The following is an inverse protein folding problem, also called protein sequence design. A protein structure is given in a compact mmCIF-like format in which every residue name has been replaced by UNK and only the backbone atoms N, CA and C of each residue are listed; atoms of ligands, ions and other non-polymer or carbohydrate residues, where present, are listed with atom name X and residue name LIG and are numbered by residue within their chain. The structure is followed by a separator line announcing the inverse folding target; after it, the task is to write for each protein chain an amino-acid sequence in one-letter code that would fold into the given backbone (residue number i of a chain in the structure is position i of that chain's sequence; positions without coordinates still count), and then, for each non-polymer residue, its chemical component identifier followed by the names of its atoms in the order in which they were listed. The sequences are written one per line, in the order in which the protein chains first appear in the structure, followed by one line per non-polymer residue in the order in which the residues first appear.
data_IF_846514201351
#
_entry.id   IF_846514201351
#
_cell.length_a   1.000
_cell.length_b   1.000
_cell.length_c   1.000
_cell.angle_alpha   90.00
_cell.angle_beta   90.00
_cell.angle_gamma   90.00
#
_symmetry.space_group_name_H-M   'P 1'
#
loop_
_entity.id
_entity.type
_entity.pdbx_description
1 polymer ?
#
# COMPACT_ATOMS: atom_id res chain seq x y z
N UNK A 1 -2.05 -6.15 1.34
CA UNK A 1 -2.24 -4.75 2.10
C UNK A 1 -2.65 -4.16 3.83
N UNK A 2 -1.89 -3.43 4.65
CA UNK A 2 -2.66 -3.26 5.58
C UNK A 2 -3.35 -1.52 5.04
N UNK A 3 -3.54 -1.20 6.50
CA UNK A 3 -4.71 0.08 6.16
C UNK A 3 -3.51 0.78 7.26
N UNK A 4 -3.51 2.15 6.13
CA UNK A 4 -3.38 3.75 6.80
C UNK A 4 -4.08 4.22 7.64
N UNK A 5 -4.51 4.65 8.53
CA UNK A 5 -5.28 5.44 9.92
C UNK A 5 -4.84 6.18 9.28
N UNK A 6 -3.90 7.05 10.19
CA UNK A 6 -3.64 8.84 10.80
C UNK A 6 -2.64 8.98 9.83
N UNK A 7 -2.63 10.22 10.56
CA UNK A 7 -1.16 10.95 9.89
C UNK A 7 0.51 10.94 10.23
N UNK A 8 0.30 10.69 11.64
CA UNK A 8 1.61 10.22 12.31
C UNK A 8 2.09 9.03 12.22
N UNK A 9 1.53 7.54 11.57
CA UNK A 9 1.29 6.71 11.31
C UNK A 9 2.21 6.62 9.90
N UNK A 10 1.76 7.88 9.12
CA UNK A 10 2.17 8.09 7.68
C UNK A 10 3.76 8.51 7.96
N UNK A 11 4.24 9.14 8.75
CA UNK A 11 5.27 10.20 8.79
C UNK A 11 6.18 8.65 9.19
N UNK A 12 6.10 8.18 10.19
CA UNK A 12 6.94 7.19 10.97
C UNK A 12 7.11 6.03 9.78
N UNK A 13 6.20 5.52 8.86
CA UNK A 13 6.12 4.73 7.99
C UNK A 13 7.39 5.11 6.73
N UNK A 14 7.10 6.46 6.50
CA UNK A 14 7.96 7.70 5.75
C UNK A 14 9.38 7.04 6.14
N UNK A 15 9.53 7.27 7.15
CA UNK A 15 11.11 7.35 7.39
C UNK A 15 11.82 6.48 8.37
N UNK A 16 11.10 5.33 8.28
CA UNK A 16 11.54 4.66 8.90
C UNK A 16 12.27 2.75 8.20
N UNK A 17 11.24 2.98 6.58
CA UNK A 17 11.89 1.81 5.77
C UNK A 17 11.18 2.40 4.66
N UNK A 18 11.26 0.86 3.58
CA UNK A 18 10.67 0.97 1.97
C UNK A 18 9.41 0.72 2.13
N UNK A 19 8.44 1.69 2.40
CA UNK A 19 7.18 1.78 2.41
C UNK A 19 6.72 2.21 1.06
N UNK A 20 5.69 0.95 0.25
CA UNK A 20 4.96 1.93 -0.97
C UNK A 20 3.06 1.92 0.09
N UNK A 21 2.90 3.04 -0.32
CA UNK A 21 1.61 3.20 -0.41
C UNK A 21 0.59 3.02 -1.49
N UNK A 22 -0.72 2.82 -1.11
CA UNK A 22 -1.58 2.62 -1.79
C UNK A 22 -2.94 3.46 -1.88
N UNK A 23 -3.15 4.29 -2.58
CA UNK A 23 -4.12 5.33 -2.03
C UNK A 23 -4.94 5.38 -3.28
N UNK A 24 -6.67 4.48 -2.48
CA UNK A 24 -7.59 4.35 -4.12
C UNK A 24 -8.65 4.76 -3.27
N UNK A 25 -9.76 5.35 -3.69
CA UNK A 25 -11.29 5.36 -3.29
C UNK A 25 -12.09 3.80 -3.19
N UNK A 26 -13.37 4.19 -2.51
CA UNK A 26 -14.13 2.78 -2.55
C UNK A 26 -14.63 3.15 -4.03
N UNK A 27 -15.19 4.01 -4.55
CA UNK A 27 -15.88 4.19 -5.78
C UNK A 27 -15.65 4.41 -6.99
N UNK A 28 -14.15 3.84 -6.81
CA UNK A 28 -13.44 4.31 -8.01
C UNK A 28 -13.30 3.15 -8.83
N UNK A 29 -14.07 2.24 -9.48
CA UNK A 29 -13.80 1.13 -9.97
C UNK A 29 -12.59 0.48 -10.88
N UNK A 30 -11.90 1.94 -11.48
CA UNK A 30 -11.05 1.81 -12.32
C UNK A 30 -9.11 1.43 -11.72
N UNK A 31 -9.85 2.37 -10.88
CA UNK A 31 -8.36 2.11 -9.27
C UNK A 31 -8.01 0.90 -8.91
N UNK A 32 -9.56 0.03 -8.41
CA UNK A 32 -9.45 -1.47 -8.64
C UNK A 32 -8.80 -2.34 -8.85
N UNK A 33 -8.55 -2.17 -10.30
CA UNK A 33 -8.08 -3.08 -11.50
C UNK A 33 -7.06 -3.87 -11.02
N UNK A 34 -5.66 -3.29 -10.33
CA UNK A 34 -4.68 -3.49 -10.60
C UNK A 34 -4.77 -4.63 -8.84
N UNK A 35 -5.64 -4.36 -8.03
CA UNK A 35 -6.02 -5.77 -7.01
C UNK A 35 -5.83 -6.88 -7.54
N UNK A 36 -5.98 -7.89 -8.03
CA UNK A 36 -6.02 -8.83 -8.27
C UNK A 36 -4.38 -9.05 -8.54
N UNK A 37 -3.84 -8.43 -9.26
CA UNK A 37 -2.09 -8.92 -9.50
C UNK A 37 -1.03 -8.40 -7.78
N UNK A 38 -1.96 -7.79 -6.94
CA UNK A 38 -1.29 -6.97 -5.86
C UNK A 38 -0.32 -8.09 -5.03
N UNK A 39 -0.84 -8.96 -4.56
CA UNK A 39 -0.13 -10.29 -4.39
C UNK A 39 0.74 -10.80 -5.19
N UNK A 40 0.99 -11.05 -5.93
CA UNK A 40 2.35 -11.45 -7.28
C UNK A 40 3.30 -10.32 -6.65
N UNK A 41 2.85 -8.66 -6.46
CA UNK A 41 3.99 -7.68 -6.60
C UNK A 41 3.96 -7.84 -5.46
N UNK A 42 3.28 -7.70 -3.95
CA UNK A 42 3.88 -7.85 -2.75
C UNK A 42 4.87 -9.08 -2.19
N UNK A 43 4.83 -10.12 -3.11
CA UNK A 43 5.76 -11.64 -3.03
C UNK A 43 6.70 -11.34 -3.64
N UNK A 44 7.21 -10.79 -4.70
CA UNK A 44 8.38 -10.12 -5.52
C UNK A 44 8.96 -9.25 -4.96
N UNK A 45 8.32 -8.37 -4.45
CA UNK A 45 9.26 -7.50 -3.25
C UNK A 45 9.31 -7.22 -1.85
N UNK A 46 8.87 -8.54 -1.31
CA UNK A 46 8.88 -8.89 0.55
C UNK A 46 9.71 -8.16 0.87
N UNK A 47 10.26 -7.36 1.10
CA UNK A 47 11.30 -6.42 1.43
C UNK A 47 10.65 -4.69 1.46
N UNK A 48 9.45 -5.11 0.77
CA UNK A 48 8.69 -3.19 0.82
C UNK A 48 7.87 -3.62 1.87
N UNK A 49 7.01 -3.18 2.56
CA UNK A 49 5.97 -2.86 3.57
C UNK A 49 4.98 -2.03 2.58
N UNK A 50 3.90 -3.03 2.36
CA UNK A 50 2.33 -2.53 1.03
C UNK A 50 1.16 -1.82 2.43
N UNK A 51 1.22 -0.70 2.33
CA UNK A 51 0.33 0.27 3.35
C UNK A 51 -1.02 0.71 2.43
#
# INVERSE_FOLDING_TARGET
MEKLKELDQFKELRDSGKTVFVFMTGWCPDCHYIRPFMPEVEDRFADFRFV
#
